data_IF_366311977509
#
_entry.id   IF_366311977509
#
_cell.length_a   1.000
_cell.length_b   1.000
_cell.length_c   1.000
_cell.angle_alpha   90.00
_cell.angle_beta   90.00
_cell.angle_gamma   90.00
#
_symmetry.space_group_name_H-M   'P 1'
#
loop_
_entity.id
_entity.type
_entity.pdbx_description
1 polymer ?
#
# COMPACT_ATOMS: atom_id res chain seq x y z
N UNK A 1 24.80 0.68 13.64
CA UNK A 1 25.19 -0.37 13.81
C UNK A 1 26.34 -0.41 15.39
N UNK A 2 26.73 0.53 15.40
CA UNK A 2 27.62 0.77 16.39
C UNK A 2 27.11 0.14 18.11
N UNK A 3 25.92 0.65 18.33
CA UNK A 3 24.83 0.29 19.16
C UNK A 3 24.71 -1.51 19.37
N UNK A 4 24.39 -1.97 18.38
CA UNK A 4 24.57 -3.15 18.38
C UNK A 4 25.91 -3.73 18.87
N UNK A 5 27.04 -3.91 18.58
CA UNK A 5 28.28 -4.04 19.26
C UNK A 5 28.33 -3.98 20.04
N UNK A 6 27.78 -3.14 21.11
CA UNK A 6 28.40 -2.05 22.66
C UNK A 6 27.38 -3.33 23.69
N UNK A 7 26.00 -3.48 23.22
CA UNK A 7 25.34 -3.93 24.46
C UNK A 7 25.03 -5.60 24.47
N UNK A 8 25.29 -5.64 25.57
CA UNK A 8 25.25 -7.51 26.04
C UNK A 8 23.84 -7.47 26.14
N UNK A 9 22.90 -6.95 26.72
CA UNK A 9 21.24 -7.04 26.21
C UNK A 9 20.79 -7.58 25.48
N UNK A 10 19.99 -8.99 25.66
CA UNK A 10 19.67 -9.51 24.56
C UNK A 10 17.82 -9.07 23.88
N UNK A 11 17.68 -8.11 25.03
CA UNK A 11 16.25 -7.19 24.44
C UNK A 11 16.39 -6.08 23.79
N UNK A 12 17.59 -5.76 24.29
CA UNK A 12 18.21 -4.15 23.97
C UNK A 12 18.61 -4.25 22.28
N UNK A 13 19.27 -5.58 21.77
CA UNK A 13 19.76 -6.17 20.28
C UNK A 13 19.02 -6.04 19.72
N UNK A 14 17.39 -6.82 20.12
CA UNK A 14 16.97 -7.27 19.50
C UNK A 14 15.45 -6.28 18.74
N UNK A 15 15.49 -5.20 19.89
CA UNK A 15 14.89 -3.78 19.77
C UNK A 15 16.05 -3.02 18.53
N UNK A 16 16.87 -2.45 18.89
CA UNK A 16 18.34 -2.23 17.90
C UNK A 16 18.17 -3.06 16.44
N UNK A 17 17.83 -4.53 16.29
CA UNK A 17 17.89 -5.04 15.02
C UNK A 17 16.48 -5.00 14.39
N UNK A 18 15.65 -4.86 15.01
CA UNK A 18 13.99 -4.69 14.59
C UNK A 18 13.86 -3.24 13.88
N UNK A 19 14.51 -1.82 14.20
CA UNK A 19 14.39 -0.76 14.35
C UNK A 19 16.11 -0.86 13.08
N UNK A 20 16.64 -1.66 12.80
CA UNK A 20 17.23 -1.36 11.71
C UNK A 20 16.62 -2.21 10.52
N UNK A 21 16.05 -3.21 10.94
CA UNK A 21 15.15 -4.05 9.45
C UNK A 21 13.79 -2.55 9.24
N UNK A 22 13.38 -2.44 9.79
CA UNK A 22 12.39 -0.81 9.40
C UNK A 22 12.79 0.33 8.91
N UNK A 23 14.00 0.31 9.21
CA UNK A 23 14.87 1.27 8.29
C UNK A 23 15.33 0.71 6.77
N UNK A 24 15.85 -0.24 6.76
CA UNK A 24 16.42 -0.83 5.59
C UNK A 24 14.73 -1.60 4.87
N UNK A 25 14.04 -2.07 4.81
CA UNK A 25 12.37 -1.57 4.59
C UNK A 25 11.81 -0.42 3.89
N UNK A 26 12.37 0.20 4.84
CA UNK A 26 11.73 1.68 4.82
C UNK A 26 12.39 2.81 3.20
N UNK A 27 14.05 2.08 3.06
CA UNK A 27 15.10 2.82 2.21
C UNK A 27 15.11 1.76 0.71
N UNK A 28 14.69 0.72 1.05
CA UNK A 28 14.25 -0.45 -0.07
C UNK A 28 13.06 -0.11 -0.48
N UNK A 29 11.99 0.60 -0.08
CA UNK A 29 10.79 1.30 -0.75
C UNK A 29 10.73 2.28 -1.27
N UNK A 30 11.70 2.85 -0.62
CA UNK A 30 12.13 5.09 -1.24
C UNK A 30 12.95 4.95 -2.44
N UNK A 31 14.13 3.70 -2.58
CA UNK A 31 14.20 3.64 -3.56
C UNK A 31 14.22 3.23 -4.68
N UNK A 32 12.89 2.05 -5.04
CA UNK A 32 11.89 1.52 -5.44
C UNK A 32 10.45 2.93 -6.07
N UNK A 33 10.34 2.87 -4.68
CA UNK A 33 9.35 4.39 -5.45
C UNK A 33 10.08 5.40 -6.42
N UNK A 34 10.99 5.80 -5.83
CA UNK A 34 12.10 6.91 -6.78
C UNK A 34 12.28 6.17 -8.19
N UNK A 35 12.37 5.07 -8.11
CA UNK A 35 12.75 4.37 -9.48
C UNK A 35 11.62 4.27 -10.37
N UNK A 36 10.66 3.88 -9.43
CA UNK A 36 9.26 3.98 -10.43
C UNK A 36 8.81 5.26 -10.66
N UNK A 37 9.01 6.39 -9.97
CA UNK A 37 9.02 7.42 -10.36
C UNK A 37 9.24 8.28 -11.65
N UNK A 38 10.93 7.78 -11.84
CA UNK A 38 11.66 8.58 -12.58
C UNK A 38 11.40 7.58 -13.95
N UNK A 39 11.16 6.31 -13.94
CA UNK A 39 10.44 5.18 -15.12
C UNK A 39 9.12 5.97 -16.08
N UNK A 40 8.30 6.45 -14.66
CA UNK A 40 6.81 7.13 -15.32
C UNK A 40 7.04 8.37 -15.77
N UNK A 41 8.06 9.33 -15.33
CA UNK A 41 8.25 10.66 -15.84
C UNK A 41 9.43 10.33 -17.48
N UNK A 42 10.24 9.14 -17.67
CA UNK A 42 10.46 9.34 -18.63
C UNK A 42 9.85 8.49 -19.54
N UNK A 43 8.72 8.18 -19.36
CA UNK A 43 7.45 7.35 -20.32
C UNK A 43 7.94 6.17 -20.25
N UNK A 44 9.10 5.56 -19.77
CA UNK A 44 9.34 3.90 -19.76
C UNK A 44 9.19 3.52 -18.57
N UNK A 45 7.74 3.75 -18.43
CA UNK A 45 7.40 2.12 -17.41
C UNK A 45 6.54 1.51 -18.22
N UNK A 46 7.31 0.41 -18.05
CA UNK A 46 6.08 -0.88 -19.17
C UNK A 46 5.12 -1.91 -17.69
N UNK A 47 4.62 -2.51 -18.58
CA UNK A 47 3.33 -2.92 -17.81
C UNK A 47 3.60 -4.57 -18.81
N UNK A 48 3.28 -5.02 -18.00
CA UNK A 48 3.20 -6.83 -18.05
C UNK A 48 1.59 -7.71 -17.89
N UNK A 49 0.87 -7.08 -19.37
CA UNK A 49 -0.52 -7.06 -19.25
C UNK A 49 -0.49 -8.91 -19.49
N UNK A 50 -1.67 -9.61 -18.72
CA UNK A 50 -2.03 -10.64 -18.52
C UNK A 50 -3.59 -10.64 -18.18
N UNK A 51 -3.97 -12.47 -17.90
CA UNK A 51 -5.39 -12.65 -17.18
C UNK A 51 -5.13 -12.52 -15.84
N UNK A 52 -5.66 -11.60 -15.08
CA UNK A 52 -6.12 -11.38 -13.45
C UNK A 52 -7.12 -12.31 -13.11
N UNK A 53 -7.00 -13.35 -12.49
CA UNK A 53 -8.04 -13.58 -11.72
C UNK A 53 -7.92 -12.16 -10.42
N UNK A 54 -9.39 -11.67 -10.30
CA UNK A 54 -9.39 -10.38 -9.44
C UNK A 54 -9.53 -11.09 -7.89
N UNK A 55 -10.51 -11.99 -7.61
CA UNK A 55 -10.60 -12.65 -5.90
C UNK A 55 -9.06 -12.74 -5.32
N UNK A 56 -8.71 -14.01 -6.41
CA UNK A 56 -7.68 -14.66 -6.13
C UNK A 56 -6.53 -13.81 -5.36
N UNK A 57 -5.92 -12.56 -6.38
CA UNK A 57 -5.52 -11.85 -6.15
C UNK A 57 -5.52 -10.67 -4.91
N UNK A 58 -6.68 -10.68 -4.41
CA UNK A 58 -7.27 -9.56 -3.40
C UNK A 58 -7.40 -10.32 -2.93
N UNK A 59 -7.27 -11.76 -2.69
CA UNK A 59 -7.33 -12.82 -1.08
C UNK A 59 -6.03 -12.93 -0.72
N UNK A 60 -5.07 -13.09 -1.74
CA UNK A 60 -3.78 -13.38 -1.85
C UNK A 60 -3.55 -11.79 -1.06
N UNK A 61 -3.48 -10.83 -1.35
CA UNK A 61 -3.20 -9.71 -0.53
C UNK A 61 -3.88 -9.21 0.64
N UNK A 62 -4.95 -9.73 1.15
CA UNK A 62 -5.69 -9.61 2.64
C UNK A 62 -4.92 -10.70 3.24
N UNK A 63 -4.61 -12.11 3.08
CA UNK A 63 -3.93 -12.45 3.55
C UNK A 63 -2.51 -12.24 4.05
N UNK A 64 -1.87 -12.37 3.13
CA UNK A 64 -0.05 -11.51 3.66
C UNK A 64 -0.23 -10.41 4.60
N UNK A 65 -1.56 -9.23 4.38
CA UNK A 65 -1.27 -8.01 4.67
C UNK A 65 -1.80 -8.14 6.20
N UNK A 66 -2.75 -9.28 6.14
CA UNK A 66 -3.53 -9.27 7.71
C UNK A 66 -2.54 -9.83 8.88
N UNK A 67 -1.18 -10.08 8.49
CA UNK A 67 0.03 -10.78 9.70
C UNK A 67 0.44 -9.01 10.26
N UNK A 68 0.08 -7.90 9.28
CA UNK A 68 0.68 -6.71 10.12
C UNK A 68 -0.38 -5.75 10.89
N UNK A 69 -1.68 -6.41 10.77
CA UNK A 69 -2.57 -5.64 11.70
C UNK A 69 -2.85 -7.31 13.23
N UNK A 70 -2.64 -8.59 13.36
CA UNK A 70 -2.49 -9.40 13.84
C UNK A 70 -2.38 -8.85 15.54
N UNK A 71 -1.68 -7.78 15.73
CA UNK A 71 -1.10 -7.20 17.21
C UNK A 71 -2.15 -6.45 17.48
N UNK A 72 -3.10 -5.87 16.15
CA UNK A 72 -3.65 -4.04 16.67
C UNK A 72 -5.15 -4.86 16.67
N UNK A 73 -5.97 -4.46 17.75
CA UNK A 73 -7.75 -4.47 17.62
C UNK A 73 -8.01 -3.94 16.21
N UNK A 74 -7.38 -4.49 14.90
CA UNK A 74 -7.96 -4.04 13.86
C UNK A 74 -8.22 -5.27 12.99
N UNK A 75 -9.28 -5.04 12.28
CA UNK A 75 -9.47 -6.57 11.29
C UNK A 75 -9.80 -5.91 10.14
N UNK A 76 -8.73 -7.16 8.88
CA UNK A 76 -9.06 -6.82 7.81
C UNK A 76 -9.26 -8.04 6.45
N UNK A 77 -10.74 -7.48 6.24
CA UNK A 77 -11.54 -7.82 4.90
C UNK A 77 -11.34 -8.05 4.02
N UNK A 78 -11.88 -8.99 3.32
CA UNK A 78 -12.04 -8.88 1.66
C UNK A 78 -13.80 -8.98 1.56
N UNK A 79 -14.83 -7.65 1.55
CA UNK A 79 -15.47 -6.84 1.09
C UNK A 79 -16.18 -7.68 -0.15
N UNK A 80 -17.10 -7.20 -0.09
CA UNK A 80 -18.11 -6.75 -1.98
C UNK A 80 -17.09 -7.43 -3.52
N UNK A 81 -17.75 -8.60 -3.63
CA UNK A 81 -17.41 -8.62 -4.91
C UNK A 81 -18.01 -9.94 -5.55
N UNK A 82 -17.06 -10.16 -7.05
CA UNK A 82 -18.21 -10.77 -7.53
C UNK A 82 -17.92 -12.43 -7.59
N UNK A 83 -18.76 -13.09 -7.83
CA UNK A 83 -18.33 -14.82 -7.44
C UNK A 83 -16.97 -15.43 -8.28
N UNK A 84 -17.07 -14.61 -9.67
CA UNK A 84 -15.61 -14.58 -10.44
C UNK A 84 -15.44 -13.38 -11.38
N UNK A 85 -14.25 -13.26 -11.41
CA UNK A 85 -14.11 -11.76 -11.90
C UNK A 85 -12.57 -12.47 -12.36
N UNK A 86 -12.19 -12.64 -13.57
CA UNK A 86 -10.91 -11.88 -14.23
C UNK A 86 -11.35 -10.60 -15.47
N UNK A 87 -9.62 -10.10 -15.17
CA UNK A 87 -9.90 -8.94 -16.11
C UNK A 87 -8.06 -8.80 -16.84
N UNK A 88 -8.00 -8.39 -18.07
CA UNK A 88 -6.48 -7.66 -18.85
C UNK A 88 -6.05 -6.92 -17.94
N UNK A 89 -4.95 -7.31 -17.24
CA UNK A 89 -4.22 -6.35 -15.92
C UNK A 89 -3.05 -6.51 -16.27
N UNK A 90 -2.05 -5.70 -15.31
CA UNK A 90 -0.79 -6.01 -15.03
C UNK A 90 -0.86 -6.34 -13.28
N UNK A 91 -0.93 -7.73 -12.77
CA UNK A 91 -1.09 -8.01 -11.69
C UNK A 91 -0.65 -7.86 -10.60
N UNK A 92 1.03 -7.64 -10.88
CA UNK A 92 1.88 -6.70 -9.78
C UNK A 92 1.64 -5.09 -9.51
N UNK A 93 1.14 -4.51 -11.34
CA UNK A 93 0.74 -3.30 -10.96
C UNK A 93 -0.25 -3.14 -9.91
N UNK A 94 -1.28 -3.77 -9.97
CA UNK A 94 -2.84 -3.57 -9.58
C UNK A 94 -2.30 -4.33 -7.94
N UNK A 95 -1.72 -5.32 -7.63
CA UNK A 95 -1.11 -5.37 -6.47
C UNK A 95 -0.72 -4.56 -5.24
N UNK A 96 0.37 -3.68 -6.18
CA UNK A 96 1.05 -2.36 -5.99
C UNK A 96 0.55 -1.47 -5.48
N UNK A 97 -0.57 -1.16 -5.83
CA UNK A 97 -1.86 -0.56 -5.85
C UNK A 97 -2.41 -0.55 -4.57
N UNK A 98 -2.93 -1.87 -4.25
CA UNK A 98 -3.92 -2.25 -3.40
C UNK A 98 -3.15 -2.58 -2.07
N UNK A 99 -1.90 -3.07 -2.38
CA UNK A 99 -0.77 -3.03 -1.03
C UNK A 99 -0.59 -1.79 -0.44
N UNK A 100 -0.97 -0.43 -1.12
CA UNK A 100 -0.34 0.61 -0.93
C UNK A 100 -1.35 1.02 0.36
N UNK A 101 -2.68 1.61 -0.58
CA UNK A 101 -3.80 1.70 -0.17
C UNK A 101 -4.00 1.51 1.35
N UNK A 102 -3.71 -0.30 1.05
CA UNK A 102 -4.07 -1.44 2.51
C UNK A 102 -3.00 -0.84 4.02
N UNK A 103 -1.73 -0.23 3.05
CA UNK A 103 -0.75 0.00 4.04
C UNK A 103 -1.01 1.32 4.60
N UNK A 104 -1.56 2.01 4.04
CA UNK A 104 -2.04 3.69 4.47
C UNK A 104 -3.39 3.25 5.60
N UNK A 105 -4.32 2.63 4.84
CA UNK A 105 -5.10 2.16 6.39
C UNK A 105 -4.96 1.47 7.22
N UNK A 106 -3.87 1.03 7.12
CA UNK A 106 -3.26 -0.04 8.41
C UNK A 106 -2.33 0.82 9.31
N UNK A 107 -1.98 2.07 8.86
CA UNK A 107 -0.82 3.16 9.27
C UNK A 107 -1.89 3.91 10.35
N UNK A 108 -3.21 4.27 9.64
CA UNK A 108 -4.10 5.04 10.49
C UNK A 108 -5.20 4.55 10.96
N UNK A 109 -5.18 3.75 11.11
CA UNK A 109 -6.53 2.58 11.40
C UNK A 109 -5.83 2.28 12.70
N UNK A 110 -5.90 2.76 14.35
CA UNK A 110 -5.87 2.37 15.03
C UNK A 110 -6.57 0.76 15.40
N UNK A 111 -8.09 1.41 15.48
CA UNK A 111 -8.74 0.06 15.84
C UNK A 111 -10.12 0.30 15.09
N UNK A 112 -10.78 -1.27 14.81
CA UNK A 112 -11.91 -1.37 13.77
C UNK A 112 -11.77 -2.41 12.46
N UNK A 113 -11.97 -2.01 11.51
CA UNK A 113 -11.85 -2.28 10.30
C UNK A 113 -11.04 -1.80 9.15
N UNK A 114 -10.39 -2.53 8.47
CA UNK A 114 -9.99 -2.22 7.11
C UNK A 114 -10.63 -3.40 5.37
N UNK A 115 -11.36 -2.50 4.97
CA UNK A 115 -11.80 -3.63 4.09
C UNK A 115 -11.35 -3.28 2.43
N UNK A 116 -11.30 -4.22 1.98
CA UNK A 116 -10.53 -4.07 0.63
C UNK A 116 -11.69 -5.01 0.07
N UNK A 117 -12.36 -4.22 -1.41
CA UNK A 117 -13.61 -4.60 -2.44
C UNK A 117 -13.68 -4.17 -3.63
N UNK A 118 -14.15 -4.94 -4.24
CA UNK A 118 -14.68 -4.06 -5.84
C UNK A 118 -15.84 -4.34 -6.40
N UNK A 119 -16.12 -3.55 -6.88
CA UNK A 119 -17.59 -3.47 -7.78
C UNK A 119 -17.56 -3.41 -9.33
N UNK A 120 -18.46 -3.78 -10.02
CA UNK A 120 -18.45 -3.21 -11.21
C UNK A 120 -19.08 -2.20 -11.45
N UNK A 121 -18.71 -1.20 -12.22
CA UNK A 121 -19.51 -0.02 -12.62
C UNK A 121 -19.25 0.12 -14.01
N UNK A 122 -20.56 -0.37 -14.73
CA UNK A 122 -20.74 0.24 -16.23
C UNK A 122 -19.47 -1.20 -16.69
N UNK A 123 -18.87 -0.34 -17.21
CA UNK A 123 -17.44 -1.79 -17.80
C UNK A 123 -16.34 -1.25 -16.83
N UNK A 124 -16.18 -0.87 -16.10
CA UNK A 124 -15.00 -0.44 -15.29
C UNK A 124 -15.16 -1.31 -14.12
N UNK A 125 -14.26 -1.75 -13.69
CA UNK A 125 -13.95 -2.07 -11.74
C UNK A 125 -13.36 -0.79 -11.03
N UNK A 126 -14.40 -0.58 -10.15
CA UNK A 126 -14.05 0.39 -8.69
C UNK A 126 -13.04 -0.81 -7.73
N UNK A 127 -12.23 -0.91 -7.20
CA UNK A 127 -11.36 -1.20 -6.48
C UNK A 127 -11.84 -0.22 -5.09
N UNK A 128 -11.93 -0.13 -4.19
CA UNK A 128 -12.24 0.34 -3.18
C UNK A 128 -11.31 -0.10 -1.67
N UNK A 129 -10.77 0.52 -0.74
CA UNK A 129 -10.04 0.28 0.55
C UNK A 129 -10.98 1.10 1.23
N UNK A 130 -11.66 0.69 2.06
CA UNK A 130 -12.56 1.36 3.46
C UNK A 130 -11.68 0.90 4.68
N UNK A 131 -11.67 2.02 5.44
CA UNK A 131 -11.12 1.83 6.62
C UNK A 131 -11.85 3.04 7.77
N UNK A 132 -11.73 2.52 8.77
CA UNK A 132 -12.56 3.22 10.22
C UNK A 132 -11.59 3.58 11.12
N UNK A 133 -10.45 4.47 10.18
CA UNK A 133 -9.43 5.16 10.59
C UNK A 133 -9.85 6.57 11.14
N UNK A 134 -8.30 7.67 11.56
CA UNK A 134 -9.20 8.67 11.86
C UNK A 134 -9.63 9.47 10.21
N UNK A 135 -9.41 9.46 9.24
CA UNK A 135 -9.73 10.00 7.84
C UNK A 135 -8.90 11.34 7.50
N UNK A 136 -9.27 11.85 6.51
CA UNK A 136 -8.52 12.70 6.20
C UNK A 136 -9.20 14.12 5.80
N UNK A 137 -8.69 15.18 6.26
CA UNK A 137 -9.59 16.64 6.32
C UNK A 137 -9.60 16.78 4.91
N UNK A 138 -10.93 17.27 4.62
CA UNK A 138 -11.00 18.36 3.56
C UNK A 138 -9.65 19.09 2.68
N UNK A 139 -9.14 19.71 3.48
CA UNK A 139 -7.91 20.50 3.12
C UNK A 139 -6.62 19.28 2.83
N UNK A 140 -6.57 18.26 3.10
CA UNK A 140 -5.67 17.08 2.93
C UNK A 140 -6.05 16.56 1.70
N UNK A 141 -7.34 16.40 1.49
CA UNK A 141 -7.92 15.43 0.65
C UNK A 141 -7.55 16.26 -0.93
N UNK A 142 -7.21 17.53 -1.32
CA UNK A 142 -6.92 18.25 -2.45
C UNK A 142 -5.28 17.97 -2.62
N UNK A 143 -4.29 17.41 -2.02
CA UNK A 143 -2.78 17.68 -2.37
C UNK A 143 -2.40 16.05 -1.97
N UNK A 144 -3.95 15.09 -1.09
CA UNK A 144 -3.60 13.64 -0.98
C UNK A 144 -2.24 12.82 -1.92
N UNK A 145 -2.80 12.98 -3.17
CA UNK A 145 -1.99 12.29 -4.51
C UNK A 145 -0.69 13.55 -4.96
N UNK A 146 -0.62 14.19 -4.31
CA UNK A 146 0.77 15.29 -4.93
C UNK A 146 2.11 14.27 -3.88
N UNK A 147 3.43 14.77 -4.74
CA UNK A 147 4.23 14.26 -4.32
C UNK A 147 4.98 14.52 -2.65
N UNK A 148 5.18 13.68 -2.05
CA UNK A 148 6.44 13.90 -0.75
C UNK A 148 5.11 14.30 -0.04
N UNK A 149 3.94 14.30 -0.07
CA UNK A 149 2.97 14.71 1.00
C UNK A 149 2.46 13.66 1.91
N UNK A 150 3.27 14.27 2.99
CA UNK A 150 2.94 14.02 4.41
C UNK A 150 1.29 14.55 5.53
N UNK A 151 0.53 13.77 5.62
CA UNK A 151 -0.38 14.19 6.48
C UNK A 151 0.13 14.53 8.20
N UNK A 152 1.27 13.77 8.63
CA UNK A 152 1.57 14.18 9.77
C UNK A 152 3.18 13.55 9.27
N UNK A 153 4.07 14.69 9.65
CA UNK A 153 5.51 14.78 9.55
C UNK A 153 6.58 13.45 10.41
N UNK A 154 5.87 12.92 11.34
CA UNK A 154 6.06 11.67 11.89
C UNK A 154 5.92 10.69 11.51
N UNK A 155 4.44 10.25 10.38
CA UNK A 155 4.56 9.25 9.91
C UNK A 155 5.19 8.62 9.49
N UNK A 156 5.74 7.48 9.25
CA UNK A 156 6.56 6.75 8.35
C UNK A 156 5.85 6.70 6.79
N UNK A 157 6.97 6.72 6.26
CA UNK A 157 6.35 6.53 4.91
C UNK A 157 7.41 7.87 3.85
N UNK A 158 7.40 7.53 2.17
CA UNK A 158 7.97 8.10 1.59
C UNK A 158 7.46 8.94 0.63
N UNK A 159 5.57 9.32 1.25
CA UNK A 159 4.73 10.29 0.47
C UNK A 159 4.92 10.04 -0.48
N UNK A 160 5.34 9.12 -1.25
CA UNK A 160 5.20 9.20 -3.13
C UNK A 160 4.17 7.68 -3.02
N UNK A 161 3.90 6.64 -2.42
CA UNK A 161 2.83 5.90 -2.67
C UNK A 161 1.52 6.12 -3.49
N UNK A 162 0.79 7.31 -3.33
CA UNK A 162 -0.52 7.59 -3.61
C UNK A 162 -0.31 8.09 -4.75
N UNK A 163 0.64 9.03 -5.12
CA UNK A 163 1.21 9.64 -6.36
C UNK A 163 1.95 9.00 -7.52
N UNK A 164 2.39 7.15 -6.78
CA UNK A 164 2.73 6.53 -7.91
C UNK A 164 1.65 5.63 -8.28
N UNK A 165 0.47 5.14 -7.10
CA UNK A 165 -0.80 4.71 -7.12
C UNK A 165 -1.49 5.11 -8.65
N UNK A 166 -1.58 6.51 -8.85
CA UNK A 166 -2.43 7.52 -9.24
C UNK A 166 -2.47 7.06 -11.03
N UNK A 167 -0.66 7.44 -11.23
CA UNK A 167 0.16 7.46 -12.39
C UNK A 167 -0.04 5.88 -12.44
N UNK A 168 0.09 4.79 -12.25
CA UNK A 168 -0.17 3.83 -12.32
C UNK A 168 -1.55 3.36 -12.55
N UNK A 169 -2.65 3.73 -12.34
CA UNK A 169 -3.95 3.60 -12.72
C UNK A 169 -4.47 4.49 -13.49
N UNK A 170 -4.01 5.47 -13.87
CA UNK A 170 -3.88 6.67 -15.19
C UNK A 170 -3.13 6.02 -16.27
N UNK A 171 -1.96 5.26 -16.11
CA UNK A 171 -1.38 4.84 -17.66
C UNK A 171 -2.16 3.31 -18.04
N UNK A 172 -2.86 2.93 -16.66
CA UNK A 172 -3.49 1.52 -17.42
C UNK A 172 -4.92 1.85 -17.81
N UNK A 173 -5.12 3.03 -17.89
CA UNK A 173 -6.97 3.92 -18.37
C UNK A 173 -8.13 3.89 -17.85
N UNK A 174 -7.18 3.42 -16.20
CA UNK A 174 -8.16 3.84 -15.51
C UNK A 174 -8.51 5.39 -14.66
N UNK A 175 -9.01 5.80 -13.64
CA UNK A 175 -9.23 7.09 -13.39
C UNK A 175 -9.51 6.83 -11.52
#
# INVERSE_FOLDING_TARGET
SNLLAETDDIAERREYMQVVEENNDLLLKLISDILDLSKIEAGTFEFNYGMVDVNRMCEEAVRALSLKVQDKPVELLFGDHEAQCCIVGDKNRLLQVITNFINNAVKFTEQGSITLGYRREARDLLFYVEDTGKGISEEHLRTVFDRFVKLNSFAQGTGLGLSISKSIVEQMGGH
#
